data_IF_068402998246
#
_entry.id   IF_068402998246
#
_cell.length_a   1.000
_cell.length_b   1.000
_cell.length_c   1.000
_cell.angle_alpha   90.00
_cell.angle_beta   90.00
_cell.angle_gamma   90.00
#
_symmetry.space_group_name_H-M   'P 1'
#
loop_
_entity.id
_entity.type
_entity.pdbx_description
1 polymer ?
#
# COMPACT_ATOMS: atom_id res chain seq x y z
N UNK A 1 18.73 16.37 5.00
CA UNK A 1 17.01 16.79 4.44
C UNK A 1 16.23 15.41 4.78
N UNK A 2 15.69 15.57 5.92
CA UNK A 2 14.89 14.69 6.65
C UNK A 2 14.07 13.72 5.85
N UNK A 3 13.78 12.36 5.13
CA UNK A 3 13.45 11.89 3.88
C UNK A 3 11.80 11.16 4.51
N UNK A 4 10.77 11.49 4.09
CA UNK A 4 9.27 11.30 4.51
C UNK A 4 8.75 10.28 3.58
N UNK A 5 7.94 9.55 3.88
CA UNK A 5 7.79 8.71 2.97
C UNK A 5 5.80 8.30 3.14
N UNK A 6 5.30 9.85 2.68
CA UNK A 6 4.04 10.09 2.84
C UNK A 6 3.06 9.52 1.66
N UNK A 7 3.80 9.57 -0.02
CA UNK A 7 3.68 8.83 -1.16
C UNK A 7 4.39 8.45 -1.61
N UNK A 8 4.29 7.65 -3.06
CA UNK A 8 5.55 7.27 -3.77
C UNK A 8 6.16 8.21 -4.27
N UNK A 9 5.57 9.56 -4.64
CA UNK A 9 6.21 10.45 -5.20
C UNK A 9 7.22 11.01 -4.64
N UNK A 10 7.36 10.98 -2.96
CA UNK A 10 7.89 11.22 -2.02
C UNK A 10 9.80 10.91 -2.32
N UNK A 11 9.54 9.66 -3.15
CA UNK A 11 10.95 8.95 -2.71
C UNK A 11 11.39 9.25 -4.49
N UNK A 12 10.19 9.05 -5.39
CA UNK A 12 10.68 8.72 -6.64
C UNK A 12 10.96 7.26 -7.19
N UNK A 13 10.38 7.44 -8.64
CA UNK A 13 10.56 6.19 -9.66
C UNK A 13 12.19 5.13 -9.19
N UNK A 14 13.23 6.03 -9.35
CA UNK A 14 14.27 5.42 -9.38
C UNK A 14 14.67 4.70 -7.87
N UNK A 15 14.27 5.70 -6.72
CA UNK A 15 14.12 5.14 -5.51
C UNK A 15 13.16 3.97 -5.14
N UNK A 16 12.11 4.02 -5.86
CA UNK A 16 10.96 3.41 -5.56
C UNK A 16 11.84 1.76 -6.37
N UNK A 17 12.20 1.98 -7.30
CA UNK A 17 12.78 0.81 -7.80
C UNK A 17 13.60 -0.17 -7.17
N UNK A 18 14.67 1.11 -6.35
CA UNK A 18 15.81 0.83 -5.32
C UNK A 18 15.53 -0.30 -4.37
N UNK A 19 14.00 0.22 -3.85
CA UNK A 19 13.44 -0.46 -2.48
C UNK A 19 13.00 -1.44 -2.83
N UNK A 20 12.42 -1.62 -4.14
CA UNK A 20 11.58 -3.34 -4.35
C UNK A 20 12.70 -3.91 -4.67
N UNK A 21 14.20 -4.16 -5.73
CA UNK A 21 14.97 -4.83 -5.81
C UNK A 21 15.54 -4.93 -4.29
N UNK A 22 16.15 -3.78 -3.20
CA UNK A 22 16.27 -4.44 -1.79
C UNK A 22 15.38 -5.59 -0.61
N UNK A 23 14.23 -5.15 -1.11
CA UNK A 23 13.16 -6.09 -0.76
C UNK A 23 13.17 -7.34 -1.65
N UNK A 24 13.09 -7.42 -2.67
CA UNK A 24 13.63 -9.09 -3.26
C UNK A 24 14.86 -9.88 -2.78
N UNK A 25 15.81 -9.22 -2.52
CA UNK A 25 17.36 -9.66 -2.29
C UNK A 25 17.19 -10.05 -0.47
N UNK A 26 16.42 -9.04 0.16
CA UNK A 26 16.05 -8.76 1.65
C UNK A 26 15.48 -10.86 2.20
N UNK A 27 13.98 -10.69 1.25
CA UNK A 27 13.01 -12.11 1.28
C UNK A 27 13.94 -12.92 0.62
N UNK A 28 14.98 -13.07 -0.40
CA UNK A 28 15.38 -14.15 -0.74
C UNK A 28 16.29 -15.08 0.38
N UNK A 29 17.18 -14.07 0.72
CA UNK A 29 18.28 -14.39 1.88
C UNK A 29 17.61 -14.80 3.21
N UNK A 30 16.52 -14.82 3.31
CA UNK A 30 15.68 -15.07 4.51
C UNK A 30 14.73 -16.52 4.20
N UNK A 31 15.06 -17.10 2.97
CA UNK A 31 13.91 -17.94 2.99
C UNK A 31 13.59 -19.56 3.70
N UNK A 32 14.69 -19.91 4.43
CA UNK A 32 14.50 -21.13 5.45
C UNK A 32 14.67 -20.23 7.12
N UNK A 33 14.82 -18.97 6.81
CA UNK A 33 14.97 -18.78 8.74
C UNK A 33 13.52 -18.33 9.33
N UNK A 34 13.74 -18.70 10.71
CA UNK A 34 12.71 -18.06 11.70
C UNK A 34 12.43 -16.89 11.57
N UNK A 35 10.50 -16.22 11.33
CA UNK A 35 10.29 -14.92 11.06
C UNK A 35 10.56 -13.93 11.51
N UNK A 36 11.28 -14.37 12.83
CA UNK A 36 12.25 -13.08 14.09
C UNK A 36 13.21 -12.99 14.03
N UNK A 37 13.76 -13.64 13.24
CA UNK A 37 15.18 -14.03 13.25
C UNK A 37 15.82 -12.22 12.64
N UNK A 38 16.73 -11.92 13.21
CA UNK A 38 17.18 -10.39 12.34
C UNK A 38 17.90 -10.63 11.38
N UNK A 39 17.92 -9.81 10.33
CA UNK A 39 19.09 -9.78 9.30
C UNK A 39 20.29 -9.75 9.33
N UNK A 40 21.29 -10.36 8.69
CA UNK A 40 22.97 -10.93 9.14
C UNK A 40 23.46 -9.35 9.29
N UNK A 41 22.66 -8.53 8.94
CA UNK A 41 23.48 -7.44 9.14
C UNK A 41 22.78 -6.02 9.92
N UNK A 42 21.53 -6.40 10.06
CA UNK A 42 21.18 -5.83 11.31
C UNK A 42 20.88 -4.07 11.20
N UNK A 43 20.32 -3.58 10.06
CA UNK A 43 20.84 -2.33 9.06
C UNK A 43 20.60 -1.13 10.77
N UNK A 44 19.49 -1.38 11.12
CA UNK A 44 18.84 -0.54 12.04
C UNK A 44 18.84 -1.00 13.63
N UNK A 45 19.65 -1.66 13.92
CA UNK A 45 19.84 -2.04 15.04
C UNK A 45 20.08 -1.22 16.19
N UNK A 46 19.55 -0.67 17.02
CA UNK A 46 19.14 -0.14 18.08
C UNK A 46 18.24 0.74 17.68
N UNK A 47 17.31 0.94 16.56
CA UNK A 47 17.09 1.99 16.47
C UNK A 47 15.51 1.39 16.69
N UNK A 48 14.87 2.83 16.95
CA UNK A 48 12.92 2.57 17.19
C UNK A 48 11.99 3.53 16.58
N UNK A 49 11.14 2.17 16.28
CA UNK A 49 10.29 3.11 15.20
C UNK A 49 8.86 3.43 16.49
N UNK A 50 8.39 4.78 16.17
CA UNK A 50 6.69 5.20 16.75
C UNK A 50 5.87 4.37 15.99
N UNK A 51 4.71 3.74 16.27
CA UNK A 51 3.91 3.57 14.94
C UNK A 51 2.41 4.13 15.85
N UNK A 52 2.15 4.86 15.52
CA UNK A 52 1.04 6.08 15.60
C UNK A 52 -0.10 5.23 15.00
N UNK A 53 -1.57 5.10 15.49
CA UNK A 53 -3.02 4.29 14.76
C UNK A 53 -3.85 5.02 16.00
N UNK A 54 -4.54 5.67 14.40
CA UNK A 54 -5.99 6.41 14.90
C UNK A 54 -7.19 5.61 14.12
N UNK A 55 -6.98 4.21 13.27
CA UNK A 55 -7.62 3.46 13.03
C UNK A 55 -6.84 1.76 12.97
N UNK A 56 -8.15 0.95 13.94
CA UNK A 56 -7.76 -0.19 13.60
C UNK A 56 -6.65 -0.90 12.57
N UNK A 57 -5.73 -1.32 13.00
CA UNK A 57 -5.27 -2.25 11.88
C UNK A 57 -4.17 -3.64 12.13
N UNK A 58 -4.23 -4.67 11.59
CA UNK A 58 -3.90 -6.33 12.28
C UNK A 58 -2.46 -5.99 11.15
N UNK A 59 -2.73 -5.88 9.73
CA UNK A 59 -1.81 -6.14 8.89
C UNK A 59 -0.24 -5.17 9.19
N UNK A 60 -0.89 -3.59 8.89
CA UNK A 60 -0.06 -3.00 9.26
C UNK A 60 0.85 -2.57 10.54
N UNK A 61 -0.09 -2.99 11.69
CA UNK A 61 0.95 -3.64 12.99
C UNK A 61 1.83 -4.66 13.00
N UNK A 62 1.50 -5.75 12.38
CA UNK A 62 2.88 -7.28 12.31
C UNK A 62 3.31 -7.16 11.00
N UNK A 63 2.93 -6.23 10.35
CA UNK A 63 4.35 -6.36 9.18
C UNK A 63 5.07 -4.92 9.50
N UNK A 64 4.95 -4.03 10.02
CA UNK A 64 5.68 -3.07 10.73
C UNK A 64 6.80 -3.06 11.76
N UNK A 65 6.45 -4.13 12.99
CA UNK A 65 6.76 -4.74 13.81
C UNK A 65 7.85 -5.50 13.67
N UNK A 66 7.31 -6.48 12.55
CA UNK A 66 8.45 -7.15 11.99
C UNK A 66 9.35 -6.99 11.09
N UNK A 67 8.89 -5.85 9.85
CA UNK A 67 10.27 -4.93 9.73
C UNK A 67 11.13 -4.94 10.35
N UNK A 68 10.48 -4.03 11.72
CA UNK A 68 11.53 -3.24 12.57
C UNK A 68 12.76 -4.74 12.94
N UNK A 69 11.62 -5.74 13.88
CA UNK A 69 12.72 -6.86 14.28
C UNK A 69 13.76 -7.07 13.46
N UNK A 70 13.32 -7.40 11.96
CA UNK A 70 14.03 -8.44 11.05
C UNK A 70 15.26 -7.29 11.03
N UNK A 71 15.31 -6.09 10.99
CA UNK A 71 16.35 -4.94 10.87
C UNK A 71 16.83 -4.98 12.01
N UNK A 72 16.66 -5.38 12.94
CA UNK A 72 17.52 -5.44 14.43
C UNK A 72 17.32 -4.07 15.25
N UNK A 73 15.84 -3.54 14.92
CA UNK A 73 15.34 -2.21 15.53
C UNK A 73 14.36 -2.73 16.23
N UNK A 74 13.46 -2.12 16.83
CA UNK A 74 12.37 -1.82 17.53
C UNK A 74 11.12 -1.32 17.07
N UNK A 75 9.91 -1.74 17.77
CA UNK A 75 8.97 -0.63 17.30
C UNK A 75 8.05 -0.30 18.65
N UNK A 76 7.33 0.86 18.78
CA UNK A 76 6.91 1.10 19.89
C UNK A 76 5.22 1.60 19.12
N UNK A 77 4.31 0.85 19.94
CA UNK A 77 2.88 1.33 19.09
C UNK A 77 2.13 1.87 20.28
N UNK A 78 1.46 3.42 19.31
CA UNK A 78 0.82 4.39 19.97
C UNK A 78 -0.72 4.14 19.40
N UNK A 79 -1.51 3.84 20.53
CA UNK A 79 -2.87 3.93 19.90
C UNK A 79 -3.39 5.23 20.37
N UNK A 80 -4.08 6.02 19.34
CA UNK A 80 -4.25 7.30 19.42
C UNK A 80 -5.40 7.46 20.47
N UNK A 81 -6.66 6.70 21.27
CA UNK A 81 -7.19 7.01 21.88
C UNK A 81 -6.78 6.56 23.52
N UNK A 82 -5.27 6.01 23.50
CA UNK A 82 -4.86 6.13 25.00
C UNK A 82 -3.22 6.91 24.93
N UNK A 83 -3.04 7.89 23.94
CA UNK A 83 -2.41 8.85 23.99
C UNK A 83 -3.07 10.37 24.23
N UNK A 84 -1.90 11.49 23.60
CA UNK A 84 -2.41 12.59 24.16
C UNK A 84 -2.83 13.03 23.16
N UNK A 85 -2.51 12.26 21.71
CA UNK A 85 -2.74 13.09 20.51
C UNK A 85 -4.88 12.83 20.86
N UNK A 86 -4.96 11.83 21.04
CA UNK A 86 -6.78 11.46 21.46
C UNK A 86 -6.98 12.34 22.10
N UNK A 87 -6.40 13.40 23.08
CA UNK A 87 -6.85 14.27 24.36
C UNK A 87 -6.59 15.74 24.28
N UNK A 88 -5.95 16.03 22.74
CA UNK A 88 -6.23 17.25 22.34
C UNK A 88 -4.54 18.25 22.27
N UNK A 89 -3.45 17.18 22.62
CA UNK A 89 -2.14 17.59 21.92
C UNK A 89 -1.85 17.59 20.93
N UNK A 90 -1.45 19.01 20.41
CA UNK A 90 -1.00 19.36 18.46
C UNK A 90 -0.16 18.37 17.97
N UNK A 91 -0.80 17.87 16.42
CA UNK A 91 0.42 17.17 15.62
C UNK A 91 1.71 17.61 15.59
N UNK A 92 1.38 19.06 15.62
CA UNK A 92 3.07 19.81 15.67
C UNK A 92 4.15 19.66 17.20
N UNK A 93 3.62 19.43 18.07
CA UNK A 93 4.02 19.34 19.24
C UNK A 93 4.15 17.50 19.72
N UNK A 94 3.49 16.40 19.55
CA UNK A 94 3.53 15.39 19.29
C UNK A 94 4.25 15.38 18.28
N UNK A 95 4.93 15.53 17.32
CA UNK A 95 6.11 15.42 16.29
C UNK A 95 7.04 16.23 17.07
N UNK A 96 7.14 17.47 17.41
CA UNK A 96 8.71 17.50 18.08
C UNK A 96 8.71 16.67 19.40
N UNK A 97 8.11 16.11 20.46
CA UNK A 97 8.41 15.10 21.70
C UNK A 97 8.81 13.82 20.74
N UNK A 98 7.97 12.99 19.77
CA UNK A 98 8.75 11.76 19.43
C UNK A 98 10.03 11.92 18.81
N UNK A 99 10.15 12.94 17.83
CA UNK A 99 11.55 13.66 17.20
C UNK A 99 12.52 13.59 18.36
N UNK A 100 12.29 13.50 19.34
CA UNK A 100 13.91 13.60 20.66
C UNK A 100 13.32 12.18 21.10
N UNK A 101 12.81 11.08 20.90
CA UNK A 101 12.16 10.04 21.84
C UNK A 101 12.59 8.91 20.84
N UNK A 102 12.55 8.92 19.11
CA UNK A 102 12.34 7.51 18.49
C UNK A 102 13.55 8.10 17.26
N UNK A 103 13.27 7.03 16.12
CA UNK A 103 14.53 7.79 14.75
C UNK A 103 13.73 7.60 13.93
N UNK A 104 12.19 7.23 14.18
CA UNK A 104 11.26 7.29 12.96
C UNK A 104 9.76 7.10 13.17
N UNK A 105 8.91 7.93 12.71
CA UNK A 105 7.58 7.70 13.12
C UNK A 105 6.61 6.96 11.83
N UNK A 106 5.71 6.41 12.11
CA UNK A 106 4.95 5.46 11.65
C UNK A 106 3.27 6.21 11.68
N UNK A 107 2.65 6.38 10.94
CA UNK A 107 1.12 6.95 11.23
C UNK A 107 0.20 6.60 10.19
N UNK A 108 -1.36 5.68 11.05
CA UNK A 108 -1.88 5.40 10.16
C UNK A 108 -3.69 6.34 10.84
N UNK A 109 -3.59 6.87 9.80
CA UNK A 109 -4.83 8.30 9.66
C UNK A 109 -6.02 7.94 9.10
N UNK A 110 -7.00 8.82 9.37
CA UNK A 110 -7.95 9.30 8.28
C UNK A 110 -7.53 10.33 7.91
N UNK A 111 -7.38 11.84 8.13
CA UNK A 111 -6.69 12.79 7.35
C UNK A 111 -5.40 13.06 7.05
N UNK A 112 -5.11 13.13 5.34
CA UNK A 112 -3.98 13.47 5.02
C UNK A 112 -3.08 14.56 5.41
N UNK A 113 -3.81 15.50 5.95
CA UNK A 113 -3.32 17.03 6.00
C UNK A 113 -2.35 16.71 7.69
N UNK A 114 -2.67 15.38 8.88
CA UNK A 114 -2.24 15.08 9.48
C UNK A 114 -0.80 14.35 9.42
N UNK A 115 -0.80 13.72 8.31
CA UNK A 115 0.77 13.20 8.12
C UNK A 115 1.42 14.32 7.70
N UNK A 116 1.33 15.78 6.86
CA UNK A 116 1.80 16.47 6.53
C UNK A 116 2.15 17.21 7.50
N UNK A 117 1.34 17.55 8.22
CA UNK A 117 1.41 18.77 9.56
C UNK A 117 2.75 17.93 10.14
N UNK A 118 2.55 16.81 10.49
CA UNK A 118 3.41 15.71 11.54
C UNK A 118 4.75 15.88 11.22
N UNK A 119 4.68 15.33 9.02
CA UNK A 119 5.94 15.25 8.67
C UNK A 119 6.85 17.04 8.65
N UNK A 120 5.78 17.70 8.26
CA UNK A 120 6.51 19.24 8.67
C UNK A 120 7.32 19.22 9.89
N UNK A 121 6.77 19.03 10.92
CA UNK A 121 7.14 19.17 11.96
C UNK A 121 8.22 18.49 12.81
N UNK A 122 8.39 17.13 12.25
CA UNK A 122 9.17 16.01 12.94
C UNK A 122 10.89 16.29 11.98
N UNK A 123 11.18 15.86 13.49
CA UNK A 123 12.95 16.50 12.80
C UNK A 123 13.62 14.49 12.27
N UNK A 124 12.50 13.98 12.41
CA UNK A 124 13.01 12.10 11.89
C UNK A 124 11.67 11.95 10.97
N UNK A 125 12.54 11.08 9.97
CA UNK A 125 11.19 10.41 9.18
C UNK A 125 9.72 9.55 9.02
N UNK A 126 9.09 10.88 8.62
CA UNK A 126 7.69 10.32 8.73
C UNK A 126 6.89 9.17 7.49
N UNK A 127 6.35 7.98 7.74
CA UNK A 127 5.83 6.88 6.92
C UNK A 127 4.50 6.94 6.57
N UNK A 128 3.75 7.25 6.14
CA UNK A 128 2.25 7.02 5.49
C UNK A 128 1.99 5.25 5.84
N UNK A 129 1.37 5.26 6.75
CA UNK A 129 0.98 3.81 7.40
C UNK A 129 -0.71 3.34 6.14
N UNK A 130 -1.33 4.72 6.45
CA UNK A 130 -2.38 4.76 5.58
C UNK A 130 -3.21 6.04 5.61
N UNK A 131 -3.50 7.10 4.96
CA UNK A 131 -4.71 7.52 5.44
C UNK A 131 -5.87 7.35 4.18
N UNK A 132 -7.19 8.34 4.51
CA UNK A 132 -8.33 8.18 3.69
C UNK A 132 -7.86 8.57 2.18
N UNK A 133 -6.63 9.03 1.76
CA UNK A 133 -6.33 9.70 0.66
C UNK A 133 -5.47 8.99 -0.22
N UNK A 134 -4.35 8.17 0.61
CA UNK A 134 -3.43 7.17 -0.04
C UNK A 134 -3.18 5.87 0.95
N UNK A 135 -2.18 5.49 -0.04
CA UNK A 135 -1.57 3.92 0.90
C UNK A 135 -0.30 3.51 0.32
N UNK A 136 0.58 4.11 0.29
CA UNK A 136 2.09 4.19 -0.51
C UNK A 136 2.74 2.80 -0.37
N UNK A 137 2.46 2.33 1.15
CA UNK A 137 3.33 1.17 1.55
C UNK A 137 2.61 -0.49 1.25
N UNK A 138 1.11 -0.21 0.46
CA UNK A 138 0.65 -1.36 0.15
C UNK A 138 0.82 -1.45 -1.50
N UNK A 139 1.23 -0.20 -1.84
CA UNK A 139 1.73 -0.22 -3.23
C UNK A 139 2.86 -0.98 -3.54
N UNK A 140 3.98 -0.29 -2.74
CA UNK A 140 5.39 -1.15 -2.66
C UNK A 140 5.39 -2.69 -2.33
N UNK A 141 4.42 -3.18 -1.38
CA UNK A 141 4.01 -4.56 -1.41
C UNK A 141 3.77 -5.14 -3.29
N UNK A 142 2.33 -4.35 -3.57
CA UNK A 142 1.86 -5.00 -4.64
C UNK A 142 3.18 -4.95 -5.83
N UNK A 143 3.61 -4.11 -5.97
CA UNK A 143 5.15 -3.93 -7.01
C UNK A 143 5.73 -4.88 -6.74
N UNK A 144 6.42 -5.40 -5.39
CA UNK A 144 7.33 -6.42 -5.44
C UNK A 144 6.39 -7.73 -5.56
N UNK A 145 5.13 -8.14 -5.25
CA UNK A 145 4.15 -9.10 -5.34
C UNK A 145 4.47 -9.45 -7.11
N UNK A 146 4.07 -8.18 -8.16
CA UNK A 146 3.99 -7.98 -9.48
C UNK A 146 5.44 -8.96 -10.03
N UNK A 147 6.44 -8.13 -9.35
CA UNK A 147 7.73 -8.79 -9.89
C UNK A 147 8.11 -10.28 -9.73
N UNK A 148 7.71 -10.75 -8.33
CA UNK A 148 8.02 -11.66 -7.74
C UNK A 148 7.51 -12.97 -8.71
N UNK A 149 6.22 -12.41 -9.36
CA UNK A 149 5.87 -13.45 -10.07
C UNK A 149 6.27 -13.01 -11.43
N UNK A 150 7.28 -12.60 -12.09
CA UNK A 150 7.86 -12.86 -13.65
C UNK A 150 6.99 -11.46 -13.94
N UNK A 151 6.47 -10.70 -13.97
CA UNK A 151 5.85 -9.39 -14.47
C UNK A 151 6.97 -7.91 -14.62
N UNK A 152 7.13 -7.85 -15.73
CA UNK A 152 8.24 -6.20 -15.74
C UNK A 152 6.95 -5.53 -15.14
N UNK A 153 7.56 -4.15 -14.57
CA UNK A 153 6.73 -2.97 -14.50
C UNK A 153 6.25 -2.11 -15.41
N UNK A 154 7.43 -2.01 -16.65
CA UNK A 154 7.24 -1.00 -17.42
C UNK A 154 6.23 -1.91 -18.44
N UNK A 155 5.21 -0.91 -18.77
CA UNK A 155 4.49 -1.58 -20.51
C UNK A 155 3.92 -2.82 -19.51
N UNK A 156 3.31 -2.87 -18.38
CA UNK A 156 2.70 -3.93 -18.31
C UNK A 156 1.12 -3.07 -18.09
N UNK A 157 0.35 -4.63 -18.30
CA UNK A 157 -1.46 -4.16 -17.93
C UNK A 157 -1.73 -4.57 -17.06
N UNK A 158 -2.44 -3.34 -15.81
CA UNK A 158 -3.16 -3.71 -14.93
C UNK A 158 -4.45 -3.23 -15.11
N UNK A 159 -5.40 -4.19 -14.32
CA UNK A 159 -7.12 -4.32 -14.25
C UNK A 159 -7.37 -3.50 -12.67
N UNK A 160 -7.80 -2.40 -12.62
CA UNK A 160 -8.68 -1.86 -11.09
C UNK A 160 -9.97 -2.66 -11.46
N UNK A 161 -10.69 -2.90 -10.15
CA UNK A 161 -12.19 -3.24 -10.40
C UNK A 161 -12.68 -2.71 -9.53
N UNK A 162 -13.80 -2.06 -9.11
CA UNK A 162 -14.62 -1.29 -8.23
C UNK A 162 -14.41 0.06 -7.89
N UNK A 163 -14.21 0.50 -6.56
CA UNK A 163 -14.38 1.96 -5.56
C UNK A 163 -12.64 2.69 -6.19
N UNK A 164 -12.64 3.85 -6.33
CA UNK A 164 -11.80 4.71 -6.61
C UNK A 164 -11.19 5.64 -4.89
N UNK A 165 -10.37 4.39 -4.41
CA UNK A 165 -10.66 4.60 -3.11
C UNK A 165 -8.78 4.85 -2.59
N UNK A 166 -8.35 5.28 -1.53
CA UNK A 166 -6.81 5.48 -1.52
C UNK A 166 -6.32 4.45 -2.06
N UNK A 167 -6.30 3.05 -1.87
CA UNK A 167 -5.34 2.45 -2.21
C UNK A 167 -4.59 2.57 -4.40
N UNK A 168 -6.05 2.70 -4.83
CA UNK A 168 -5.95 2.96 -6.28
C UNK A 168 -5.49 4.28 -6.56
N UNK A 169 -5.62 5.46 -5.49
CA UNK A 169 -5.10 6.06 -6.02
C UNK A 169 -3.56 6.31 -5.76
N UNK A 170 -2.73 5.66 -4.68
CA UNK A 170 -1.45 5.19 -4.85
C UNK A 170 -0.56 4.28 -6.02
N UNK A 171 -1.59 3.35 -6.52
CA UNK A 171 -1.53 2.31 -7.33
C UNK A 171 -1.59 3.61 -9.29
N UNK A 172 -2.36 4.12 -8.88
CA UNK A 172 -2.26 5.37 -10.15
C UNK A 172 -0.97 6.30 -10.11
N UNK A 173 -0.40 6.21 -8.89
CA UNK A 173 0.81 7.18 -8.80
C UNK A 173 2.04 5.79 -9.00
N UNK A 174 1.83 5.30 -8.20
CA UNK A 174 2.82 3.70 -9.25
C UNK A 174 2.79 4.02 -10.88
N UNK A 175 1.58 3.64 -11.73
CA UNK A 175 1.63 4.09 -12.84
C UNK A 175 2.25 4.69 -13.43
N UNK A 176 2.30 6.08 -12.54
CA UNK A 176 3.18 7.07 -13.44
C UNK A 176 4.83 6.90 -13.28
N UNK A 177 4.97 6.74 -12.30
CA UNK A 177 6.10 6.43 -11.68
C UNK A 177 7.47 5.23 -12.68
N UNK A 178 6.21 4.12 -12.71
CA UNK A 178 6.98 2.52 -12.97
C UNK A 178 6.41 2.52 -14.60
N UNK A 179 5.82 3.64 -14.96
CA UNK A 179 5.19 3.53 -16.57
C UNK A 179 4.71 2.41 -17.06
N UNK A 180 3.59 2.12 -16.12
CA UNK A 180 2.18 0.90 -16.72
C UNK A 180 1.29 1.74 -16.83
N UNK A 181 0.12 0.81 -17.72
CA UNK A 181 -1.07 0.73 -17.77
C UNK A 181 -1.87 0.29 -16.57
N UNK A 182 -2.92 1.54 -16.26
CA UNK A 182 -4.00 1.09 -15.63
C UNK A 182 -5.33 1.46 -16.21
N UNK A 183 -6.35 0.10 -16.23
CA UNK A 183 -7.37 0.22 -16.59
C UNK A 183 -8.49 0.17 -15.23
N UNK A 184 -8.60 1.08 -15.05
CA UNK A 184 -9.96 1.47 -14.04
C UNK A 184 -11.51 0.87 -14.53
N UNK A 185 -12.23 -0.23 -14.21
CA UNK A 185 -13.75 -0.14 -14.17
C UNK A 185 -14.39 0.10 -12.85
N UNK A 186 -15.16 1.05 -12.98
CA UNK A 186 -15.57 2.14 -11.66
C UNK A 186 -17.15 1.83 -12.45
N UNK A 187 -17.97 2.47 -11.16
CA UNK A 187 -19.31 3.25 -11.66
C UNK A 187 -19.25 4.47 -11.95
N UNK A 188 -19.93 5.14 -12.05
CA UNK A 188 -20.06 6.99 -12.42
C UNK A 188 -20.27 6.82 -10.37
N UNK A 189 -19.42 8.27 -10.40
CA UNK A 189 -19.75 8.99 -8.82
C UNK A 189 -18.95 7.91 -7.91
N UNK A 190 -17.50 7.08 -8.18
CA UNK A 190 -16.40 6.54 -7.83
C UNK A 190 -15.54 6.35 -8.65
N UNK A 191 -14.94 7.62 -8.99
CA UNK A 191 -13.85 7.87 -9.81
C UNK A 191 -12.52 7.73 -8.78
N UNK A 192 -11.67 7.49 -9.28
CA UNK A 192 -9.85 7.89 -8.22
C UNK A 192 -9.97 9.17 -8.27
N UNK A 193 -9.22 9.97 -7.64
CA UNK A 193 -8.72 11.03 -7.56
C UNK A 193 -8.07 12.07 -8.38
N UNK A 194 -8.89 13.22 -8.97
CA UNK A 194 -8.49 13.34 -9.83
C UNK A 194 -7.24 14.06 -10.22
N UNK A 195 -6.34 14.78 -9.28
CA UNK A 195 -5.25 15.22 -9.23
C UNK A 195 -3.85 14.01 -9.36
N UNK A 196 -4.53 12.76 -8.57
CA UNK A 196 -3.32 11.62 -8.66
C UNK A 196 -3.00 11.24 -10.38
N UNK A 197 -4.57 11.12 -11.00
CA UNK A 197 -5.03 10.97 -12.41
C UNK A 197 -4.17 11.95 -13.25
N UNK A 198 -4.27 13.08 -13.11
CA UNK A 198 -3.30 13.86 -13.85
C UNK A 198 -1.43 13.82 -13.36
N UNK A 199 -1.30 13.35 -12.12
CA UNK A 199 -0.09 13.67 -11.90
C UNK A 199 0.58 12.00 -12.81
N UNK A 200 -0.23 11.39 -12.77
CA UNK A 200 0.16 9.68 -13.05
C UNK A 200 0.60 9.98 -14.81
N UNK A 201 -0.41 10.86 -15.40
CA UNK A 201 -0.46 10.99 -17.16
C UNK A 201 0.44 11.70 -17.03
N UNK A 202 1.18 12.95 -16.66
CA UNK A 202 2.08 13.57 -16.75
C UNK A 202 3.58 12.99 -16.35
N UNK A 203 3.42 12.07 -15.99
CA UNK A 203 4.65 11.20 -15.19
C UNK A 203 4.63 10.47 -16.99
N UNK A 204 3.94 9.97 -17.51
CA UNK A 204 3.98 9.02 -18.72
C UNK A 204 3.25 7.75 -18.22
N UNK A 205 2.54 7.99 -17.34
CA UNK A 205 1.27 6.56 -16.87
C UNK A 205 0.32 6.60 -18.03
N UNK A 206 -0.27 5.25 -17.75
CA UNK A 206 -1.86 5.23 -18.54
C UNK A 206 -2.80 5.01 -18.15
N UNK A 207 -3.80 5.81 -17.53
CA UNK A 207 -4.97 5.89 -16.59
C UNK A 207 -5.48 5.59 -18.01
N UNK A 208 -6.59 4.89 -17.97
CA UNK A 208 -7.75 4.49 -18.99
C UNK A 208 -9.31 3.94 -17.61
N UNK A 209 -10.21 4.88 -18.01
CA UNK A 209 -11.43 4.55 -17.80
C UNK A 209 -12.57 3.47 -17.89
N UNK A 210 -13.23 3.14 -17.99
CA UNK A 210 -14.61 2.12 -18.42
C UNK A 210 -15.03 2.16 -17.14
N UNK A 211 -16.84 2.14 -18.02
CA UNK A 211 -17.98 1.44 -16.99
C UNK A 211 -17.93 0.12 -17.21
N UNK A 212 -17.28 -0.63 -18.05
CA UNK A 212 -17.90 -2.30 -18.68
C UNK A 212 -16.14 -2.80 -17.69
N UNK A 213 -16.58 -3.61 -16.54
CA UNK A 213 -15.86 -4.65 -16.18
C UNK A 213 -14.78 -5.72 -17.15
N UNK A 214 -15.52 -6.15 -17.86
CA UNK A 214 -14.63 -6.83 -18.48
C UNK A 214 -13.80 -6.44 -19.74
N UNK A 215 -14.30 -4.88 -19.89
CA UNK A 215 -13.12 -4.18 -20.61
C UNK A 215 -11.69 -3.79 -20.04
N UNK A 216 -12.04 -3.35 -18.65
CA UNK A 216 -11.00 -3.07 -17.63
C UNK A 216 -10.14 -4.08 -17.91
N UNK A 217 -10.57 -5.81 -17.78
CA UNK A 217 -9.59 -6.72 -17.45
C UNK A 217 -9.05 -6.89 -19.04
N UNK A 218 -9.34 -6.89 -19.81
CA UNK A 218 -9.21 -7.54 -21.17
C UNK A 218 -7.88 -7.46 -21.33
N UNK A 219 -7.47 -8.68 -21.49
CA UNK A 219 -5.56 -8.53 -21.46
C UNK A 219 -4.88 -8.44 -20.57
N UNK A 220 -5.57 -7.80 -19.40
CA UNK A 220 -4.66 -7.41 -18.02
C UNK A 220 -3.71 -8.61 -17.43
N UNK A 221 -2.80 -8.49 -17.22
CA UNK A 221 -1.35 -9.25 -16.21
C UNK A 221 -2.08 -9.56 -15.03
N UNK A 222 -2.78 -8.04 -14.18
CA UNK A 222 -2.85 -8.49 -12.81
C UNK A 222 -4.25 -7.91 -13.12
N UNK A 223 -5.17 -8.13 -11.95
CA UNK A 223 -6.36 -7.85 -11.75
C UNK A 223 -6.19 -7.39 -9.93
N UNK A 224 -6.62 -6.36 -9.80
CA UNK A 224 -6.97 -5.95 -8.92
C UNK A 224 -8.08 -5.06 -8.13
N UNK A 225 -8.44 -5.24 -7.23
CA UNK A 225 -9.84 -4.86 -6.58
C UNK A 225 -9.35 -4.86 -4.96
N UNK A 226 -10.40 -3.48 -4.38
CA UNK A 226 -10.49 -3.26 -2.98
C UNK A 226 -11.89 -3.72 -2.09
N UNK A 227 -11.99 -3.73 -0.75
CA UNK A 227 -13.43 -3.68 -0.88
C UNK A 227 -13.89 -2.36 -0.46
N UNK A 228 -15.69 -2.69 -1.23
CA UNK A 228 -16.21 -1.29 -1.65
C UNK A 228 -16.44 -0.62 -0.51
N UNK A 229 -16.98 -0.99 0.73
CA UNK A 229 -17.14 -0.06 1.76
C UNK A 229 -15.98 0.08 2.68
N UNK A 230 -15.00 0.50 3.18
CA UNK A 230 -13.94 0.61 3.64
C UNK A 230 -15.29 0.77 5.38
N UNK A 231 -13.71 0.61 6.36
CA UNK A 231 -14.62 0.16 7.78
C UNK A 231 -14.63 1.54 8.18
N UNK A 232 -16.12 1.80 9.04
CA UNK A 232 -16.36 2.73 9.59
C UNK A 232 -17.04 3.91 8.36
N UNK A 233 -16.80 3.80 6.90
CA UNK A 233 -18.21 4.54 5.89
C UNK A 233 -19.90 4.18 5.69
N UNK A 234 -20.40 5.34 6.06
CA UNK A 234 -21.76 5.44 6.29
C UNK A 234 -22.19 4.96 4.94
N UNK A 235 -23.19 4.26 4.41
CA UNK A 235 -23.79 4.29 3.00
C UNK A 235 -23.73 3.03 2.16
N UNK A 236 -23.31 1.77 2.82
CA UNK A 236 -22.73 0.45 2.33
C UNK A 236 -23.93 -0.32 1.08
N UNK A 237 -25.07 -0.26 1.38
CA UNK A 237 -26.12 -1.18 0.57
C UNK A 237 -26.07 -0.40 -0.83
N UNK A 238 -26.29 1.08 -1.39
CA UNK A 238 -26.56 2.02 -1.96
C UNK A 238 -25.13 1.48 -3.08
N UNK A 239 -23.91 1.85 -2.35
CA UNK A 239 -22.68 1.57 -3.01
C UNK A 239 -22.45 -0.01 -3.17
N UNK A 240 -22.97 -1.16 -2.20
CA UNK A 240 -22.62 -2.37 -2.58
C UNK A 240 -23.35 -2.74 -4.37
N UNK A 241 -24.26 -1.89 -4.50
CA UNK A 241 -25.89 -2.24 -5.46
C UNK A 241 -24.58 -1.77 -6.57
N UNK A 242 -24.65 -0.63 -6.72
CA UNK A 242 -23.51 0.32 -7.88
C UNK A 242 -22.29 -0.71 -7.83
N UNK A 243 -21.31 -1.22 -7.41
CA UNK A 243 -20.52 -2.34 -7.50
C UNK A 243 -20.33 -3.22 -7.38
N UNK A 244 -21.95 -4.01 -7.72
CA UNK A 244 -21.68 -5.53 -7.86
C UNK A 244 -21.42 -6.01 -9.47
N UNK A 245 -21.69 -5.06 -10.56
CA UNK A 245 -21.25 -5.09 -12.02
C UNK A 245 -19.64 -5.41 -11.94
N UNK A 246 -18.85 -5.04 -11.06
CA UNK A 246 -17.58 -4.73 -10.80
C UNK A 246 -16.41 -5.97 -10.23
N UNK A 247 -17.79 -7.43 -9.41
CA UNK A 247 -16.93 -8.41 -8.40
C UNK A 247 -16.24 -8.69 -9.37
N UNK A 248 -15.20 -9.15 -8.95
CA UNK A 248 -14.18 -10.37 -9.94
C UNK A 248 -14.83 -11.59 -9.08
N UNK A 249 -15.11 -12.39 -10.40
CA UNK A 249 -15.30 -13.66 -10.29
C UNK A 249 -14.64 -14.59 -11.69
N UNK A 250 -14.73 -15.74 -11.53
CA UNK A 250 -14.08 -16.62 -12.27
C UNK A 250 -14.13 -16.34 -14.00
N UNK A 251 -15.49 -15.51 -14.09
CA UNK A 251 -15.51 -15.20 -15.68
C UNK A 251 -15.36 -14.06 -15.82
N UNK A 252 -14.48 -12.78 -15.27
CA UNK A 252 -14.05 -12.08 -15.64
C UNK A 252 -12.39 -12.41 -15.79
N UNK A 253 -11.80 -12.86 -14.68
CA UNK A 253 -10.77 -13.89 -14.58
C UNK A 253 -10.13 -14.30 -15.65
N UNK A 254 -10.93 -14.76 -16.35
CA UNK A 254 -11.38 -15.74 -17.57
C UNK A 254 -10.93 -14.88 -18.88
N UNK A 255 -11.55 -13.29 -18.53
CA UNK A 255 -11.03 -12.68 -19.41
C UNK A 255 -9.99 -11.55 -19.69
N UNK A 256 -9.43 -11.76 -18.24
CA UNK A 256 -7.88 -11.25 -18.19
C UNK A 256 -7.14 -12.04 -19.48
N UNK A 257 -5.67 -12.19 -19.21
CA UNK A 257 -4.33 -12.20 -20.05
C UNK A 257 -4.27 -13.65 -19.56
N UNK A 258 -3.82 -14.74 -20.11
CA UNK A 258 -3.18 -16.22 -20.09
C UNK A 258 -2.78 -15.76 -18.77
N UNK A 259 -2.86 -16.68 -18.04
CA UNK A 259 -1.51 -16.42 -16.42
C UNK A 259 -1.69 -15.00 -15.57
N UNK A 260 -2.68 -14.73 -15.72
CA UNK A 260 -3.18 -13.32 -14.84
C UNK A 260 -3.09 -13.90 -13.65
N UNK A 261 -2.41 -12.70 -12.53
CA UNK A 261 -2.62 -12.91 -11.22
C UNK A 261 -4.24 -12.08 -10.65
N UNK A 262 -4.35 -12.62 -9.80
CA UNK A 262 -5.71 -11.91 -8.77
C UNK A 262 -4.95 -11.31 -7.59
N UNK A 263 -4.39 -9.90 -7.21
CA UNK A 263 -4.50 -9.35 -5.86
C UNK A 263 -5.80 -8.70 -5.13
N UNK A 264 -5.49 -8.55 -4.09
CA UNK A 264 -6.25 -7.61 -3.59
C UNK A 264 -5.89 -7.40 -1.72
N UNK A 265 -5.84 -6.17 -1.30
CA UNK A 265 -4.62 -5.60 0.01
C UNK A 265 -5.15 -6.26 1.38
N UNK A 266 -6.42 -6.78 1.14
CA UNK A 266 -7.23 -8.04 2.64
C UNK A 266 -7.52 -6.24 3.43
N UNK A 267 -9.13 -6.63 4.59
CA UNK A 267 -9.54 -7.93 4.24
C UNK A 267 -10.36 -7.40 3.06
N UNK A 268 -10.73 -8.90 2.60
CA UNK A 268 -11.77 -8.73 0.91
C UNK A 268 -12.91 -9.51 1.91
N UNK A 269 -14.31 -8.97 1.90
CA UNK A 269 -15.65 -9.42 1.63
C UNK A 269 -15.75 -10.39 0.65
N UNK A 270 -15.65 -11.73 0.85
CA UNK A 270 -16.21 -12.92 0.16
C UNK A 270 -17.51 -13.01 -0.25
N UNK A 271 -17.89 -12.56 -1.43
CA UNK A 271 -19.04 -12.82 -2.74
C UNK A 271 -19.70 -11.50 -2.53
N UNK A 272 -18.98 -10.31 -1.74
CA UNK A 272 -19.30 -8.58 -2.42
C UNK A 272 -17.70 -8.19 -3.93
N UNK A 273 -16.83 -8.03 -3.28
CA UNK A 273 -15.51 -7.26 -4.29
C UNK A 273 -15.15 -8.68 -5.38
N UNK A 274 -15.17 -9.82 -4.63
CA UNK A 274 -14.43 -10.91 -4.96
C UNK A 274 -15.44 -11.87 -4.43
N UNK A 275 -15.32 -13.46 -5.72
CA UNK A 275 -16.10 -14.46 -5.07
C UNK A 275 -14.94 -15.58 -4.44
N UNK A 276 -15.26 -16.66 -3.91
CA UNK A 276 -14.08 -17.81 -3.04
C UNK A 276 -13.43 -18.34 -4.20
N UNK A 277 -14.29 -18.76 -4.87
CA UNK A 277 -13.80 -19.24 -5.90
C UNK A 277 -12.22 -18.42 -6.84
N UNK A 278 -12.44 -17.27 -6.61
CA UNK A 278 -11.17 -16.25 -7.10
C UNK A 278 -9.88 -16.41 -6.18
N UNK A 279 -10.51 -16.02 -5.02
CA UNK A 279 -9.38 -15.79 -3.89
C UNK A 279 -8.66 -16.55 -3.34
N UNK A 280 -9.23 -18.10 -3.68
CA UNK A 280 -9.15 -19.88 -2.72
C UNK A 280 -7.99 -20.23 -4.02
N UNK A 281 -8.12 -19.37 -5.67
CA UNK A 281 -7.38 -20.17 -6.50
C UNK A 281 -6.31 -20.11 -6.87
N UNK A 282 -5.38 -20.56 -7.95
CA UNK A 282 -4.30 -20.58 -8.33
C UNK A 282 -3.46 -19.82 -8.87
N UNK A 283 -4.49 -18.65 -9.27
CA UNK A 283 -4.17 -17.45 -9.89
C UNK A 283 -4.24 -16.58 -8.64
N UNK A 284 -4.60 -16.26 -7.20
CA UNK A 284 -4.96 -15.80 -6.63
C UNK A 284 -3.46 -15.15 -6.03
N UNK A 285 -2.93 -14.48 -5.16
CA UNK A 285 -1.34 -14.08 -4.78
C UNK A 285 -1.53 -13.26 -3.46
N UNK A 286 -3.20 -13.04 -3.32
CA UNK A 286 -3.15 -12.51 -1.97
C UNK A 286 -2.23 -12.45 -0.58
N UNK A 287 -2.00 -13.77 -0.90
CA UNK A 287 -1.30 -14.09 0.83
C UNK A 287 0.29 -13.71 0.51
N UNK A 288 0.92 -13.84 -0.73
CA UNK A 288 1.98 -13.27 -1.09
C UNK A 288 2.28 -11.84 -0.75
N UNK A 289 1.28 -11.24 -1.73
CA UNK A 289 0.83 -9.73 -1.30
C UNK A 289 1.06 -9.14 0.32
N UNK A 290 0.03 -10.35 0.87
CA UNK A 290 0.22 -9.60 2.62
C UNK A 290 1.29 -9.63 2.99
N UNK A 291 2.00 -11.19 3.23
CA UNK A 291 3.34 -11.75 3.32
C UNK A 291 4.30 -10.21 3.00
N UNK A 292 4.86 -9.67 1.62
CA UNK A 292 4.95 -9.11 0.86
C UNK A 292 5.12 -7.53 1.49
N UNK A 293 4.18 -7.17 2.40
CA UNK A 293 4.30 -6.18 3.38
C UNK A 293 5.14 -5.92 4.05
N UNK A 294 5.77 -7.53 4.81
CA UNK A 294 7.03 -6.86 5.70
C UNK A 294 8.09 -6.49 4.92
N UNK A 295 8.41 -7.37 3.74
CA UNK A 295 10.08 -7.30 3.10
C UNK A 295 9.39 -5.62 2.49
N UNK A 296 8.67 -4.82 1.58
CA UNK A 296 8.36 -3.79 1.34
C UNK A 296 8.91 -2.60 2.43
N UNK A 297 8.14 -2.90 2.95
CA UNK A 297 8.51 -1.98 4.36
C UNK A 297 9.17 -1.85 5.20
N UNK A 298 10.08 -3.10 5.59
CA UNK A 298 11.75 -2.85 5.73
C UNK A 298 12.47 -1.70 4.78
N UNK A 299 12.53 -2.14 3.32
CA UNK A 299 13.41 -1.38 2.46
C UNK A 299 12.73 -0.23 2.26
N UNK A 300 11.27 0.10 2.78
CA UNK A 300 11.10 1.90 2.68
C UNK A 300 11.84 2.19 3.93
N UNK A 301 12.12 1.54 5.55
CA UNK A 301 12.61 2.13 6.50
C UNK A 301 13.91 2.53 6.62
N UNK A 302 14.89 1.60 5.76
CA UNK A 302 15.96 1.50 5.69
C UNK A 302 16.06 2.60 4.29
N UNK A 303 15.21 3.19 3.41
CA UNK A 303 15.60 4.46 2.84
C UNK A 303 14.76 5.94 3.56
N UNK A 304 13.99 5.81 4.48
CA UNK A 304 13.95 6.66 5.21
C UNK A 304 14.98 7.01 6.32
N UNK A 305 15.50 5.94 6.56
CA UNK A 305 16.88 6.25 7.52
C UNK A 305 18.17 5.94 7.20
N UNK A 306 18.36 6.60 5.62
CA UNK A 306 19.24 6.76 5.00
C UNK A 306 20.61 5.19 4.96
N UNK A 307 19.56 4.57 5.14
CA UNK A 307 20.25 2.58 4.60
C UNK A 307 20.43 2.35 3.67
N UNK A 308 19.46 3.22 2.86
CA UNK A 308 19.68 2.41 1.18
C UNK A 308 19.65 3.41 0.04
#
# INVERSE_FOLDING_TARGET
>A
MTRHFIDLTDAGGDAVAAMIGDALDRKAARASWPKGRPDADAPLAGQVLAMIFEKNSTRTRVSFDMAMRQLGGSAIILEAGTTQLGRGESIADTARVLSRMVDAIMIRTDDHAKIEELARHADVPVINGLTDLSHPCQIMADLLTIIERGHALPGLQLAWLGDGNNVLNSLIEAAGLMKFTIRVGSPEGYEPDAGFVARARAAGGQVIFTRDAREAVAGAQVVVTDCWVSMGQPGGEAKIAAMAPYQVDAALMAAAAPGAIFMHCLPAHRGEEVTDQVIDSAQSVVWDEAENRIHAQKSVLRWALGQL
#
